data_IF_469903071028
#
_entry.id   IF_469903071028
#
_cell.length_a   1.000
_cell.length_b   1.000
_cell.length_c   1.000
_cell.angle_alpha   90.00
_cell.angle_beta   90.00
_cell.angle_gamma   90.00
#
_symmetry.space_group_name_H-M   'P 1'
#
loop_
_entity.id
_entity.type
_entity.pdbx_description
1 polymer ?
#
# COMPACT_ATOMS: atom_id res chain seq x y z
N UNK A 1 -5.47 14.80 -10.40
CA UNK A 1 -6.53 14.86 -9.21
C UNK A 1 -7.33 15.23 -9.73
N UNK A 2 -8.44 14.78 -9.26
CA UNK A 2 -10.19 15.30 -9.40
C UNK A 2 -11.10 15.62 -8.31
N UNK A 3 -11.57 16.23 -8.11
CA UNK A 3 -12.48 16.86 -7.33
C UNK A 3 -13.45 14.99 -6.19
N UNK A 4 -13.67 14.40 -7.45
CA UNK A 4 -14.12 13.03 -6.89
C UNK A 4 -13.12 12.22 -6.22
N UNK A 5 -11.57 12.48 -6.18
CA UNK A 5 -10.87 11.70 -5.34
C UNK A 5 -10.56 11.86 -3.81
N UNK A 6 -11.07 13.03 -3.86
CA UNK A 6 -10.91 14.01 -2.61
C UNK A 6 -11.02 13.06 -1.10
N UNK A 7 -12.39 12.47 -1.54
CA UNK A 7 -12.69 11.26 -0.13
C UNK A 7 -12.37 10.41 -0.10
N UNK A 8 -11.47 9.60 -0.87
CA UNK A 8 -10.29 8.83 -0.89
C UNK A 8 -9.07 9.60 -0.52
N UNK A 9 -8.36 10.36 -0.22
CA UNK A 9 -7.71 11.30 0.25
C UNK A 9 -7.26 11.04 1.93
N UNK A 10 -6.10 10.31 2.30
CA UNK A 10 -5.54 10.84 3.69
C UNK A 10 -5.14 12.14 3.72
N UNK A 11 -5.47 12.42 4.89
CA UNK A 11 -4.73 13.74 5.45
C UNK A 11 -4.14 14.16 7.22
N UNK A 12 -2.96 14.02 6.98
CA UNK A 12 -2.05 13.94 7.86
C UNK A 12 -1.98 15.26 8.53
N UNK A 13 -2.55 16.12 9.12
CA UNK A 13 -2.70 18.23 10.06
C UNK A 13 -1.31 18.26 10.35
N UNK A 14 -0.41 17.46 10.78
CA UNK A 14 0.95 17.97 12.10
C UNK A 14 1.74 17.35 10.76
N UNK A 15 1.85 16.82 9.29
CA UNK A 15 3.22 16.44 8.72
C UNK A 15 3.06 17.98 8.10
N UNK A 16 4.15 17.86 7.47
CA UNK A 16 4.58 19.30 7.09
C UNK A 16 3.95 19.33 5.22
N UNK A 17 3.70 18.18 5.05
CA UNK A 17 3.13 17.67 3.74
C UNK A 17 2.05 16.80 3.96
N UNK A 18 0.71 17.70 4.30
CA UNK A 18 -0.58 16.87 4.83
C UNK A 18 -1.28 16.20 4.25
N UNK A 19 -0.92 15.97 2.85
CA UNK A 19 -1.31 14.98 2.14
C UNK A 19 -0.94 14.10 2.17
N UNK A 20 0.82 13.47 1.98
CA UNK A 20 1.64 13.19 1.16
C UNK A 20 1.70 13.16 -0.24
N UNK A 21 2.11 12.61 -0.73
CA UNK A 21 2.60 12.18 -2.22
C UNK A 21 1.54 11.24 -2.70
N UNK A 22 0.77 12.05 -3.76
CA UNK A 22 -0.10 11.14 -4.38
C UNK A 22 0.59 10.75 -5.17
N UNK A 23 0.98 9.36 -5.36
CA UNK A 23 1.84 8.72 -6.82
C UNK A 23 1.08 8.30 -7.93
N UNK A 24 -0.28 7.65 -7.46
CA UNK A 24 -1.26 7.54 -8.58
C UNK A 24 -2.79 7.48 -7.97
N UNK A 25 -3.50 7.62 -8.85
CA UNK A 25 -5.09 8.37 -8.88
C UNK A 25 -5.63 7.54 -10.53
N UNK A 26 -6.42 6.22 -10.24
CA UNK A 26 -7.42 6.17 -11.55
C UNK A 26 -9.37 5.79 -11.05
N UNK A 27 -9.58 5.20 -11.76
CA UNK A 27 -11.11 4.94 -11.71
C UNK A 27 -11.29 3.92 -10.30
N UNK A 28 -10.21 3.21 -10.09
CA UNK A 28 -10.23 2.15 -9.11
C UNK A 28 -9.59 2.55 -7.59
N UNK A 29 -8.56 3.27 -7.50
CA UNK A 29 -7.67 3.51 -6.30
C UNK A 29 -6.98 4.78 -6.42
N UNK A 30 -6.67 5.12 -5.19
CA UNK A 30 -6.00 6.29 -4.88
C UNK A 30 -4.57 5.99 -4.05
N UNK A 31 -3.44 6.03 -4.70
CA UNK A 31 -2.16 5.52 -3.94
C UNK A 31 -1.86 6.80 -3.36
N UNK A 32 -1.42 6.81 -2.21
CA UNK A 32 -0.55 8.02 -1.32
C UNK A 32 0.70 7.38 -0.56
N UNK A 33 1.60 8.54 -0.66
CA UNK A 33 2.85 7.58 0.38
C UNK A 33 3.49 8.79 1.28
N UNK A 34 3.30 8.29 2.59
CA UNK A 34 3.79 9.26 3.38
C UNK A 34 5.43 8.89 4.04
N UNK A 35 5.42 9.74 4.48
CA UNK A 35 6.95 9.08 5.46
C UNK A 35 6.52 10.71 6.50
N UNK A 36 6.74 9.78 7.66
CA UNK A 36 6.85 9.55 9.14
C UNK A 36 8.37 10.04 9.61
N UNK A 37 8.75 10.77 9.81
CA UNK A 37 9.99 11.00 10.32
C UNK A 37 10.60 10.71 12.13
N UNK A 38 11.28 10.18 12.76
CA UNK A 38 11.56 10.20 13.91
C UNK A 38 10.66 10.96 14.77
N UNK A 39 10.22 11.12 15.84
CA UNK A 39 9.26 11.39 16.75
C UNK A 39 8.07 12.30 16.17
N UNK A 40 7.97 12.31 14.58
CA UNK A 40 6.90 12.98 13.98
C UNK A 40 5.57 12.02 14.19
N UNK A 41 4.55 12.93 14.33
CA UNK A 41 2.96 12.32 14.60
C UNK A 41 2.17 12.80 13.82
N UNK A 42 1.48 12.28 12.83
CA UNK A 42 0.64 12.44 11.90
C UNK A 42 -0.33 13.36 12.31
N UNK A 43 -1.25 13.37 13.45
CA UNK A 43 -2.20 14.21 14.43
C UNK A 43 -3.68 13.02 13.63
N UNK A 44 -4.55 14.28 14.06
CA UNK A 44 -5.67 13.34 14.62
C UNK A 44 -6.18 13.17 12.99
N UNK A 45 -6.79 12.52 12.51
CA UNK A 45 -7.19 11.93 11.01
C UNK A 45 -8.02 11.19 10.98
N UNK A 46 -8.99 10.69 9.83
CA UNK A 46 -9.79 9.67 9.34
C UNK A 46 -8.96 8.80 8.60
N UNK A 47 -9.42 7.59 8.39
CA UNK A 47 -9.42 6.91 7.07
C UNK A 47 -10.36 6.49 6.43
N UNK A 48 -10.43 6.72 4.98
CA UNK A 48 -11.75 6.28 4.62
C UNK A 48 -12.58 4.71 4.32
N UNK A 49 -11.31 3.50 4.86
CA UNK A 49 -11.69 2.53 4.70
C UNK A 49 -11.18 1.56 3.56
N UNK A 50 -11.08 0.48 3.49
CA UNK A 50 -11.03 -0.01 1.81
C UNK A 50 -9.53 0.09 1.60
N UNK A 51 -9.05 0.48 2.52
CA UNK A 51 -7.32 1.00 2.44
C UNK A 51 -6.70 -0.73 2.63
N UNK A 52 -5.44 -0.85 2.39
CA UNK A 52 -3.93 -1.30 3.00
C UNK A 52 -2.88 -0.25 3.14
N UNK A 53 -2.12 -0.41 3.71
CA UNK A 53 -0.77 -0.05 4.09
C UNK A 53 0.10 -1.21 3.70
N UNK A 54 1.30 -0.48 3.16
CA UNK A 54 3.02 -1.20 2.42
C UNK A 54 4.15 -0.44 3.18
N UNK A 55 4.27 -0.69 3.83
CA UNK A 55 6.06 -0.36 4.28
C UNK A 55 6.59 -0.21 3.13
N UNK A 56 7.37 0.54 3.06
CA UNK A 56 8.44 0.50 1.99
C UNK A 56 9.58 0.44 2.59
N UNK A 57 9.59 1.14 3.73
CA UNK A 57 10.47 0.72 4.98
C UNK A 57 9.62 1.16 6.39
N UNK A 58 9.99 -0.46 7.47
CA UNK A 58 9.27 -0.27 8.42
C UNK A 58 9.84 0.81 9.28
N UNK A 59 9.43 0.75 11.24
CA UNK A 59 10.29 1.28 12.06
C UNK A 59 9.00 1.28 13.39
N UNK A 60 9.26 1.89 14.09
CA UNK A 60 8.79 1.58 15.08
C UNK A 60 7.52 2.67 15.63
N UNK A 61 6.08 1.57 15.56
CA UNK A 61 4.72 2.95 15.54
C UNK A 61 4.44 2.93 17.11
N UNK A 62 3.70 4.07 17.82
CA UNK A 62 2.69 4.34 18.38
C UNK A 62 1.57 5.02 18.07
N UNK A 63 0.12 4.57 18.95
CA UNK A 63 -0.94 5.14 18.30
C UNK A 63 -1.55 5.94 19.69
N UNK A 64 -2.68 6.48 19.31
CA UNK A 64 -3.76 7.01 20.24
C UNK A 64 -4.94 6.91 19.61
N UNK A 65 -5.83 6.82 20.92
CA UNK A 65 -7.27 7.25 20.43
C UNK A 65 -7.83 8.26 21.67
N UNK A 66 -8.45 9.13 20.73
CA UNK A 66 -9.00 10.17 22.26
C UNK A 66 -7.84 10.69 23.11
N UNK A 67 -6.53 10.87 22.43
CA UNK A 67 -5.59 11.38 23.25
C UNK A 67 -4.75 10.64 24.30
N UNK A 68 -5.20 9.32 24.52
CA UNK A 68 -4.35 8.10 25.09
C UNK A 68 -4.09 7.52 24.66
N UNK A 69 -2.88 6.79 25.02
CA UNK A 69 -2.15 5.91 23.97
C UNK A 69 -3.10 3.95 24.01
N UNK A 70 -3.14 4.14 22.61
CA UNK A 70 -4.02 3.05 22.68
C UNK A 70 -2.45 1.53 22.28
N UNK A 71 -1.47 1.88 21.51
CA UNK A 71 -0.16 1.03 21.04
C UNK A 71 1.05 1.85 21.23
N UNK A 72 2.25 1.26 21.42
CA UNK A 72 3.34 1.94 22.07
C UNK A 72 4.28 0.67 21.62
N UNK A 73 5.41 1.22 20.70
CA UNK A 73 6.52 0.44 20.74
C UNK A 73 6.11 -0.67 19.44
N UNK A 74 5.31 -0.42 18.91
CA UNK A 74 5.15 -1.63 17.65
C UNK A 74 5.93 -1.50 16.31
N UNK A 75 6.70 -2.48 16.31
CA UNK A 75 7.79 -2.73 15.02
C UNK A 75 7.42 -3.30 13.88
N UNK A 76 7.60 -2.50 12.78
CA UNK A 76 6.79 -2.84 11.11
C UNK A 76 8.27 -3.01 10.53
N UNK A 77 7.83 -4.02 9.73
CA UNK A 77 9.31 -4.89 8.95
C UNK A 77 9.18 -3.86 7.57
N UNK A 78 10.32 -3.79 7.02
CA UNK A 78 9.98 -3.63 5.04
C UNK A 78 9.16 -4.52 4.54
N UNK A 79 7.87 -4.46 3.53
CA UNK A 79 6.76 -5.06 3.13
C UNK A 79 6.04 -5.65 4.18
N UNK A 80 5.51 -4.97 4.92
CA UNK A 80 4.92 -5.53 5.98
C UNK A 80 3.33 -4.83 5.21
N UNK A 81 2.33 -5.28 5.38
CA UNK A 81 0.74 -4.77 5.12
C UNK A 81 0.27 -5.17 5.79
N UNK A 82 -0.73 -4.29 6.18
CA UNK A 82 -1.55 -4.09 6.74
C UNK A 82 -3.26 -4.01 6.15
N UNK A 83 -4.42 -4.19 6.57
CA UNK A 83 -5.59 -4.09 5.91
C UNK A 83 -6.30 -2.59 7.19
N UNK A 84 -6.70 -1.86 6.79
CA UNK A 84 -7.28 -0.61 7.13
C UNK A 84 -8.87 -0.45 7.51
N UNK A 85 -10.03 -0.67 7.89
CA UNK A 85 -11.24 -0.35 7.62
C UNK A 85 -11.53 1.35 8.17
N UNK A 86 -12.68 1.63 7.57
CA UNK A 86 -13.04 2.83 8.14
C UNK A 86 -12.73 3.57 9.67
N UNK A 87 -11.71 4.52 9.33
CA UNK A 87 -11.66 5.34 11.08
C UNK A 87 -12.13 6.79 10.99
N UNK A 88 -13.38 6.96 11.16
CA UNK A 88 -13.98 8.33 11.43
C UNK A 88 -13.19 9.39 12.22
N UNK A 89 -13.04 10.69 11.75
CA UNK A 89 -12.34 11.33 12.95
C UNK A 89 -12.75 11.93 13.85
N UNK A 90 -14.22 11.89 14.99
CA UNK A 90 -14.39 11.16 15.67
C UNK A 90 -14.37 10.20 16.79
N UNK A 91 -13.20 9.66 16.55
CA UNK A 91 -12.18 8.55 17.15
C UNK A 91 -10.73 9.12 17.53
N UNK A 92 -10.27 10.17 16.92
CA UNK A 92 -9.42 11.09 17.13
C UNK A 92 -8.05 10.26 17.44
N UNK A 93 -7.83 9.71 16.33
CA UNK A 93 -6.74 8.26 16.18
C UNK A 93 -5.66 9.40 15.72
N UNK A 94 -4.85 9.13 16.09
CA UNK A 94 -3.39 9.63 15.65
C UNK A 94 -2.34 8.57 16.22
N UNK A 95 -1.38 8.54 15.09
CA UNK A 95 0.01 7.61 15.12
C UNK A 95 0.98 8.09 14.51
N UNK A 96 1.98 7.84 15.47
CA UNK A 96 3.42 8.42 15.37
C UNK A 96 4.69 7.29 15.06
N UNK A 97 5.86 8.04 14.60
CA UNK A 97 6.94 7.55 14.63
C UNK A 97 7.57 7.64 16.13
N UNK A 98 7.89 6.69 16.86
CA UNK A 98 8.57 6.40 18.41
C UNK A 98 9.71 6.20 18.10
N UNK A 99 10.14 5.18 16.52
CA UNK A 99 11.61 5.10 16.52
C UNK A 99 12.67 6.04 16.37
N UNK A 100 13.74 5.52 15.78
CA UNK A 100 14.90 6.46 15.42
C UNK A 100 15.11 6.45 13.53
N UNK A 101 14.37 5.75 12.80
CA UNK A 101 14.76 6.16 11.69
C UNK A 101 13.40 6.45 11.27
N UNK A 102 13.63 6.96 9.83
CA UNK A 102 11.62 7.30 8.92
C UNK A 102 11.53 6.04 8.62
N UNK A 103 10.15 6.28 8.53
CA UNK A 103 9.10 5.14 8.28
C UNK A 103 8.49 5.69 7.11
N UNK A 104 8.74 4.85 5.71
CA UNK A 104 8.04 5.63 5.02
C UNK A 104 6.91 4.05 4.15
N UNK A 105 5.90 4.88 3.97
CA UNK A 105 4.72 3.99 3.52
C UNK A 105 4.08 4.05 2.56
N UNK A 106 2.87 3.47 2.11
CA UNK A 106 2.35 3.78 0.94
C UNK A 106 0.89 3.50 1.33
N UNK A 107 -0.09 3.85 1.39
CA UNK A 107 -1.37 3.75 1.00
C UNK A 107 -1.93 3.16 -0.35
N UNK A 108 -3.05 2.24 -0.31
CA UNK A 108 -3.91 1.98 -1.18
C UNK A 108 -5.32 2.36 -0.87
N UNK A 109 -5.56 3.15 -1.14
CA UNK A 109 -7.27 3.57 -1.21
C UNK A 109 -8.23 2.93 -2.59
N UNK A 110 -8.97 1.80 -1.43
CA UNK A 110 -9.90 1.58 -3.06
C UNK A 110 -10.82 2.43 -3.10
N UNK A 111 -11.41 2.90 -4.58
CA UNK A 111 -12.39 3.27 -4.45
C UNK A 111 -13.67 2.37 -5.19
N UNK A 112 -14.76 2.59 -4.71
CA UNK A 112 -15.95 2.07 -4.72
C UNK A 112 -16.46 2.31 -6.10
N UNK A 113 -17.50 1.40 -6.44
CA UNK A 113 -18.15 1.34 -7.99
C UNK A 113 -17.49 1.31 -9.28
N UNK A 114 -16.27 1.63 -9.38
CA UNK A 114 -15.58 1.33 -10.60
C UNK A 114 -16.00 0.37 -11.27
N UNK A 115 -16.58 0.08 -12.60
CA UNK A 115 -17.07 -1.17 -13.53
C UNK A 115 -15.87 -2.43 -13.19
N UNK A 116 -16.40 -3.33 -12.83
CA UNK A 116 -15.01 -4.55 -13.58
C UNK A 116 -14.97 -4.72 -15.16
N UNK A 117 -13.97 -5.16 -15.13
CA UNK A 117 -14.06 -5.20 -16.69
C UNK A 117 -14.32 -6.66 -17.16
N UNK A 118 -14.85 -6.87 -18.20
CA UNK A 118 -14.94 -8.66 -18.75
C UNK A 118 -13.85 -9.30 -18.41
N UNK A 119 -13.74 -10.39 -17.76
CA UNK A 119 -13.00 -11.38 -17.44
C UNK A 119 -12.24 -10.62 -16.83
N UNK A 120 -12.36 -9.97 -15.80
CA UNK A 120 -11.79 -9.93 -14.50
C UNK A 120 -11.90 -10.81 -13.17
N UNK A 121 -11.05 -11.31 -13.27
CA UNK A 121 -11.11 -12.32 -11.74
C UNK A 121 -10.40 -12.00 -11.06
N UNK A 122 -11.46 -12.39 -9.40
CA UNK A 122 -10.95 -12.41 -8.05
C UNK A 122 -9.89 -13.55 -7.86
N UNK A 123 -8.75 -13.75 -8.50
CA UNK A 123 -7.83 -14.99 -7.84
C UNK A 123 -6.38 -13.98 -8.10
N UNK A 124 -5.79 -14.92 -7.46
CA UNK A 124 -4.43 -15.12 -7.06
C UNK A 124 -3.60 -14.95 -8.35
N UNK A 125 -2.48 -14.44 -8.52
CA UNK A 125 -1.43 -14.28 -9.20
C UNK A 125 -0.82 -16.07 -9.12
N UNK A 126 -0.31 -16.34 -10.40
CA UNK A 126 0.90 -17.57 -9.99
C UNK A 126 1.52 -17.19 -11.42
N UNK A 127 3.32 -17.65 -10.52
CA UNK A 127 4.20 -17.91 -11.65
C UNK A 127 4.74 -19.50 -11.99
N UNK A 128 4.87 -19.69 -12.78
CA UNK A 128 5.48 -20.90 -12.77
C UNK A 128 6.37 -21.70 -12.41
N UNK A 129 7.46 -20.44 -12.19
CA UNK A 129 8.58 -21.08 -11.89
C UNK A 129 8.86 -20.29 -10.59
N UNK A 130 8.30 -19.79 -9.80
CA UNK A 130 8.43 -18.94 -8.52
C UNK A 130 7.38 -18.76 -7.62
N UNK A 131 7.43 -19.16 -6.41
CA UNK A 131 6.21 -19.30 -5.01
C UNK A 131 5.99 -18.01 -5.09
N UNK A 132 5.17 -17.62 -4.56
CA UNK A 132 4.09 -16.19 -4.07
C UNK A 132 4.28 -16.61 -2.95
N UNK A 133 4.16 -15.55 -1.54
CA UNK A 133 3.51 -15.71 -0.71
C UNK A 133 2.30 -14.53 -0.70
N UNK A 134 1.81 -15.77 0.09
CA UNK A 134 0.06 -14.94 -0.27
C UNK A 134 0.26 -14.02 1.60
N UNK A 135 -0.07 -12.66 1.21
CA UNK A 135 -0.15 -11.81 2.74
C UNK A 135 -1.41 -11.66 2.84
N UNK A 136 -2.52 -11.36 2.25
CA UNK A 136 -3.52 -10.52 2.51
C UNK A 136 -4.62 -11.07 1.53
N UNK A 137 -5.70 -11.80 1.86
CA UNK A 137 -7.27 -11.97 0.88
C UNK A 137 -8.08 -11.53 1.50
N UNK A 138 -9.41 -10.33 1.03
CA UNK A 138 -10.69 -10.46 1.50
C UNK A 138 -11.17 -10.25 0.34
N UNK A 139 -12.62 -10.09 -0.18
CA UNK A 139 -13.39 -9.44 -1.05
C UNK A 139 -13.27 -8.66 -1.65
N UNK A 140 -12.18 -7.88 -1.64
CA UNK A 140 -11.74 -6.37 -2.02
C UNK A 140 -10.49 -6.71 -2.92
N UNK A 141 -9.91 -7.53 -2.28
CA UNK A 141 -8.32 -7.55 -3.06
C UNK A 141 -7.37 -8.57 -2.49
N UNK A 142 -6.78 -9.35 -3.17
CA UNK A 142 -5.34 -10.22 -2.71
C UNK A 142 -4.21 -9.22 -2.80
N UNK A 143 -3.25 -9.68 -1.86
CA UNK A 143 -2.11 -9.32 -1.78
C UNK A 143 -1.06 -10.22 -1.65
N UNK A 144 0.32 -10.19 -2.91
CA UNK A 144 0.82 -11.17 -2.45
C UNK A 144 2.27 -10.65 -2.91
N UNK A 145 3.31 -11.08 -1.63
CA UNK A 145 4.63 -10.71 -1.99
C UNK A 145 5.66 -11.87 -3.51
N UNK A 146 6.34 -10.94 -4.31
CA UNK A 146 7.25 -11.94 -4.91
C UNK A 146 8.35 -11.55 -4.62
N UNK A 147 9.76 -12.42 -4.68
CA UNK A 147 10.86 -12.22 -4.36
C UNK A 147 11.32 -13.02 -5.74
N UNK A 148 12.09 -12.04 -6.15
CA UNK A 148 13.06 -12.24 -7.82
C UNK A 148 14.25 -12.34 -7.57
N UNK A 149 15.15 -13.79 -7.80
CA UNK A 149 16.59 -13.31 -7.63
C UNK A 149 17.52 -13.39 -8.82
N UNK A 150 18.19 -12.12 -8.84
CA UNK A 150 19.44 -12.26 -10.36
C UNK A 150 19.33 -13.23 -11.29
N UNK A 151 18.92 -13.10 -12.21
CA UNK A 151 18.54 -14.43 -13.51
C UNK A 151 17.09 -14.96 -13.93
N UNK A 152 16.59 -14.93 -12.61
CA UNK A 152 15.28 -15.25 -12.40
C UNK A 152 14.21 -14.94 -13.15
N UNK A 153 13.32 -15.70 -13.87
CA UNK A 153 12.40 -15.69 -14.64
C UNK A 153 10.75 -16.36 -14.57
N UNK A 154 9.93 -15.25 -14.34
CA UNK A 154 8.33 -15.39 -13.71
C UNK A 154 8.07 -16.88 -13.98
N UNK A 155 8.20 -17.00 -15.41
CA UNK A 155 7.65 -17.86 -16.24
C UNK A 155 6.78 -17.04 -17.25
N UNK A 156 6.30 -17.91 -18.12
CA UNK A 156 4.48 -17.21 -19.05
C UNK A 156 3.52 -17.49 -18.02
N UNK A 157 2.67 -16.52 -17.64
CA UNK A 157 1.92 -16.29 -17.02
C UNK A 157 1.00 -15.26 -17.65
N UNK A 158 -0.53 -15.21 -16.92
CA UNK A 158 -1.49 -14.43 -17.45
C UNK A 158 -1.97 -13.36 -16.16
N UNK A 159 -1.99 -12.18 -16.12
CA UNK A 159 -2.87 -11.55 -14.68
C UNK A 159 -4.32 -11.87 -15.11
N UNK A 160 -5.17 -12.30 -13.93
CA UNK A 160 -6.67 -12.45 -13.89
C UNK A 160 -7.08 -10.83 -13.33
N UNK A 161 -6.31 -10.09 -12.95
CA UNK A 161 -7.37 -8.87 -12.45
C UNK A 161 -6.35 -7.26 -12.73
N UNK A 162 -7.00 -6.50 -12.50
CA UNK A 162 -6.10 -5.04 -12.35
C UNK A 162 -5.04 -5.16 -11.22
N UNK A 163 -3.62 -4.97 -11.27
CA UNK A 163 -2.89 -4.61 -10.53
C UNK A 163 -2.02 -3.95 -9.91
N UNK A 164 -1.62 -3.58 -9.00
CA UNK A 164 -0.61 -2.45 -8.41
C UNK A 164 0.64 -3.32 -7.70
N UNK A 165 1.88 -2.74 -8.67
CA UNK A 165 3.35 -2.94 -7.93
C UNK A 165 3.68 -2.05 -7.04
N UNK A 166 4.11 -3.07 -6.02
CA UNK A 166 4.88 -1.88 -5.13
C UNK A 166 5.99 -2.12 -4.89
N UNK A 167 7.17 -1.81 -5.47
CA UNK A 167 8.36 -2.56 -4.98
C UNK A 167 9.19 -1.79 -3.55
N UNK A 168 9.42 -2.95 -2.91
CA UNK A 168 10.44 -2.39 -1.87
C UNK A 168 11.67 -2.77 -1.95
N UNK A 169 12.23 -3.33 -2.79
CA UNK A 169 13.47 -3.52 -3.32
C UNK A 169 13.45 -3.55 -4.60
N UNK A 170 13.99 -1.95 -5.66
CA UNK A 170 14.10 -1.86 -6.90
C UNK A 170 15.42 -2.84 -7.49
N UNK A 171 15.16 -3.23 -8.55
CA UNK A 171 15.84 -3.88 -9.31
C UNK A 171 16.20 -3.44 -11.16
N UNK A 172 16.71 -3.74 -12.04
CA UNK A 172 16.60 -3.70 -13.08
C UNK A 172 15.80 -5.26 -13.82
N UNK A 173 14.63 -4.79 -14.71
CA UNK A 173 13.91 -5.66 -15.17
C UNK A 173 13.68 -5.89 -16.87
N UNK A 174 13.62 -7.32 -17.15
CA UNK A 174 13.36 -7.20 -18.21
C UNK A 174 11.75 -8.44 -18.46
N UNK A 175 11.60 -7.73 -19.35
CA UNK A 175 10.64 -8.75 -20.15
C UNK A 175 10.18 -9.34 -21.08
N UNK A 176 9.82 -10.43 -21.46
CA UNK A 176 9.21 -11.30 -23.05
C UNK A 176 7.60 -11.20 -23.22
N UNK A 177 7.07 -10.51 -24.66
CA UNK A 177 6.04 -10.79 -24.94
C UNK A 177 6.45 -11.56 -26.40
N UNK A 178 5.47 -13.09 -26.21
CA UNK A 178 5.32 -13.64 -27.86
C UNK A 178 6.92 -14.13 -27.93
N UNK A 179 8.07 -14.16 -27.25
CA UNK A 179 9.17 -14.73 -27.58
C UNK A 179 10.02 -13.44 -27.55
N UNK A 180 9.87 -12.25 -27.92
CA UNK A 180 10.51 -11.14 -27.65
C UNK A 180 11.02 -10.60 -26.65
N UNK A 181 12.53 -10.33 -26.37
CA UNK A 181 12.97 -9.73 -25.28
C UNK A 181 12.80 -8.53 -25.36
N UNK A 182 11.92 -7.39 -24.90
CA UNK A 182 12.08 -5.76 -24.58
C UNK A 182 13.29 -5.40 -23.47
N UNK A 183 14.08 -4.33 -23.92
CA UNK A 183 15.04 -4.21 -23.13
C UNK A 183 13.94 -3.51 -22.08
N UNK A 184 14.81 -3.00 -21.17
CA UNK A 184 14.07 -2.19 -19.43
C UNK A 184 13.88 -0.80 -20.29
#
# INVERSE_FOLDING_TARGET
>A
MTEDDKPFLLRYPNLDDSEGEVVLTNDHVVLQRLVVDPGGWEGIHSHPGNQIYVHIKGGEWSGRLGGRSEYSGIVSSDGEVGWMDANPLSVEHESGNTGDTPIDLIYVTLKGGAPIAPGVEHAPQVYPNMPLEQLLENDRMIVQRVQIEPGQWMGIHRHPGNQIYIHIKGCTWSERRQGVQSAP
#
